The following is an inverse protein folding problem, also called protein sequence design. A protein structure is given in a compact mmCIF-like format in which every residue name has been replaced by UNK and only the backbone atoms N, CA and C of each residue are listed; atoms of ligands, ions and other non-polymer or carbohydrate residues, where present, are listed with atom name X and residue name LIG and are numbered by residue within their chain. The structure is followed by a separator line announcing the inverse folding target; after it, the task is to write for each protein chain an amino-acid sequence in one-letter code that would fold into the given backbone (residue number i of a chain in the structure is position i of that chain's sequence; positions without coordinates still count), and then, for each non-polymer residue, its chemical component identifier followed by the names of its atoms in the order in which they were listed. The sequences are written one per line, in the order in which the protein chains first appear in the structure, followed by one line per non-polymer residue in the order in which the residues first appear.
data_IF_483139119767
#
_entry.id   IF_483139119767
#
_cell.length_a   1.000
_cell.length_b   1.000
_cell.length_c   1.000
_cell.angle_alpha   90.00
_cell.angle_beta   90.00
_cell.angle_gamma   90.00
#
_symmetry.space_group_name_H-M   'P 1'
#
loop_
_entity.id
_entity.type
_entity.pdbx_description
1 polymer ?
#
# COMPACT_ATOMS: atom_id res chain seq x y z
N UNK A 1 1.51 -34.22 8.47
CA UNK A 1 0.42 -35.52 8.60
C UNK A 1 0.37 -35.86 7.47
N UNK A 2 -0.52 -37.09 7.09
CA UNK A 2 -1.12 -37.63 6.42
C UNK A 2 -2.25 -37.87 5.98
N UNK A 3 -3.09 -37.53 4.67
CA UNK A 3 -4.30 -37.74 4.16
C UNK A 3 -4.49 -38.72 2.93
N UNK A 4 -5.75 -39.15 2.95
CA UNK A 4 -5.90 -40.02 2.04
C UNK A 4 -7.16 -39.73 1.25
N UNK A 5 -6.83 -39.84 -0.02
CA UNK A 5 -7.96 -39.50 -1.09
C UNK A 5 -7.37 -39.97 -2.24
N UNK A 6 -9.55 -40.37 -3.02
CA UNK A 6 -9.23 -41.38 -3.74
C UNK A 6 -8.19 -42.74 -3.80
N UNK A 7 -8.73 -43.13 -2.26
CA UNK A 7 -7.92 -44.30 -1.82
C UNK A 7 -6.07 -44.35 -1.66
N UNK A 8 -5.54 -42.98 -2.47
CA UNK A 8 -3.92 -42.86 -2.25
C UNK A 8 -3.63 -41.99 -0.59
N UNK A 9 -2.79 -42.92 0.05
CA UNK A 9 -2.53 -42.10 0.83
C UNK A 9 -1.22 -41.02 0.61
N UNK A 10 -0.98 -39.74 1.12
CA UNK A 10 -0.34 -38.68 0.92
C UNK A 10 0.07 -38.31 2.26
N UNK A 11 1.44 -37.75 1.81
CA UNK A 11 2.76 -37.10 3.30
C UNK A 11 1.97 -35.31 2.70
N UNK A 12 2.03 -34.76 4.15
CA UNK A 12 2.11 -33.54 3.74
C UNK A 12 3.38 -32.90 3.62
N UNK A 13 3.58 -31.79 2.74
CA UNK A 13 4.48 -30.78 2.74
C UNK A 13 4.27 -29.44 3.37
N UNK A 14 5.25 -29.27 4.10
CA UNK A 14 4.73 -27.86 4.43
C UNK A 14 5.62 -27.16 2.99
N UNK A 15 5.24 -25.25 2.85
CA UNK A 15 5.90 -24.55 1.33
C UNK A 15 6.54 -23.86 2.60
N UNK A 16 7.74 -23.39 2.11
CA UNK A 16 8.11 -22.08 2.91
C UNK A 16 7.75 -21.05 2.54
N UNK A 17 7.59 -20.13 3.73
CA UNK A 17 7.15 -18.01 3.83
C UNK A 17 7.73 -18.03 2.33
N UNK A 18 7.04 -17.01 1.75
CA UNK A 18 7.11 -16.48 0.70
C UNK A 18 7.46 -17.11 -0.88
N UNK A 19 6.85 -18.62 -0.33
CA UNK A 19 6.75 -19.22 -2.66
C UNK A 19 6.21 -19.07 -2.77
N UNK A 20 6.05 -19.17 -4.29
CA UNK A 20 5.82 -19.03 -5.69
C UNK A 20 4.40 -19.74 -6.13
N UNK A 21 3.89 -19.68 -6.24
CA UNK A 21 3.23 -20.59 -7.06
C UNK A 21 3.93 -21.69 -8.19
N UNK A 22 4.54 -21.56 -8.96
CA UNK A 22 5.64 -21.93 -9.51
C UNK A 22 6.40 -22.86 -8.82
N UNK A 23 7.01 -22.48 -8.01
CA UNK A 23 7.95 -23.14 -6.73
C UNK A 23 7.05 -24.45 -5.99
N UNK A 24 5.78 -23.88 -5.53
CA UNK A 24 5.12 -24.77 -5.09
C UNK A 24 5.16 -26.15 -6.09
N UNK A 25 4.44 -25.18 -7.16
CA UNK A 25 4.38 -26.96 -8.06
C UNK A 25 5.58 -27.36 -8.74
N UNK A 26 6.27 -27.13 -8.47
CA UNK A 26 7.78 -27.31 -9.10
C UNK A 26 8.20 -28.48 -8.25
N UNK A 27 8.39 -27.98 -6.84
CA UNK A 27 8.82 -29.07 -5.40
C UNK A 27 7.99 -30.58 -5.51
N UNK A 28 6.15 -30.37 -5.75
CA UNK A 28 4.94 -31.09 -5.62
C UNK A 28 5.89 -31.94 -6.76
N UNK A 29 6.16 -31.52 -8.17
CA UNK A 29 6.22 -32.26 -9.59
C UNK A 29 7.70 -33.41 -8.99
N UNK A 30 8.69 -32.46 -7.80
CA UNK A 30 9.69 -33.21 -7.99
C UNK A 30 9.70 -34.41 -7.02
N UNK A 31 8.26 -34.51 -6.12
CA UNK A 31 8.12 -35.67 -5.50
C UNK A 31 7.38 -36.65 -6.44
N UNK A 32 6.72 -35.94 -7.19
CA UNK A 32 6.24 -37.35 -7.80
C UNK A 32 7.03 -37.85 -9.00
N UNK A 33 8.48 -37.75 -9.74
CA UNK A 33 9.54 -37.83 -10.27
C UNK A 33 10.38 -38.67 -9.37
N UNK A 34 10.07 -38.19 -7.98
CA UNK A 34 10.81 -39.36 -6.77
C UNK A 34 9.89 -40.77 -6.44
N UNK A 35 9.04 -40.75 -7.03
CA UNK A 35 7.79 -41.53 -6.94
C UNK A 35 6.97 -41.69 -5.57
N UNK A 36 6.67 -40.41 -5.00
CA UNK A 36 6.20 -40.06 -3.85
C UNK A 36 4.60 -39.38 -4.09
N UNK A 37 4.00 -39.81 -3.08
CA UNK A 37 2.90 -39.14 -3.01
C UNK A 37 2.52 -38.27 -2.00
N UNK A 38 2.55 -36.58 -2.52
CA UNK A 38 2.71 -35.95 -1.29
C UNK A 38 1.70 -34.67 -1.84
N UNK A 39 1.30 -33.88 -0.66
CA UNK A 39 0.36 -32.81 -0.80
C UNK A 39 0.16 -31.73 0.03
N UNK A 40 0.19 -30.29 -0.20
CA UNK A 40 0.45 -29.40 0.54
C UNK A 40 -0.60 -28.41 0.28
N UNK A 41 -0.81 -27.59 1.23
CA UNK A 41 -1.73 -26.19 1.79
C UNK A 41 -1.08 -24.82 1.17
N UNK A 42 -1.65 -24.01 0.09
CA UNK A 42 -1.29 -23.00 -0.21
C UNK A 42 -1.93 -22.36 -1.39
N UNK A 43 -2.02 -20.76 -0.24
CA UNK A 43 -3.10 -19.88 -0.55
C UNK A 43 -4.33 -20.49 -0.47
N UNK A 44 -4.26 -21.06 0.93
CA UNK A 44 -6.31 -21.93 1.36
C UNK A 44 -6.50 -23.08 -0.06
N UNK A 45 -5.63 -23.02 -0.53
CA UNK A 45 -5.75 -24.24 -2.18
C UNK A 45 -5.13 -25.46 -1.58
N UNK A 46 -5.32 -27.04 -1.71
CA UNK A 46 -4.65 -27.93 -1.23
C UNK A 46 -4.19 -28.66 -2.98
N UNK A 47 -2.87 -28.77 -3.18
CA UNK A 47 -2.12 -28.78 -4.51
C UNK A 47 -1.47 -30.87 -3.81
N UNK A 48 -1.71 -31.35 -4.88
CA UNK A 48 -1.34 -32.84 -5.19
C UNK A 48 -0.13 -33.30 -6.02
N UNK A 49 0.91 -33.57 -5.42
CA UNK A 49 1.72 -34.62 -6.46
C UNK A 49 2.01 -34.79 -7.77
N UNK A 50 0.54 -35.76 -8.10
CA UNK A 50 0.26 -36.87 -9.03
C UNK A 50 -0.85 -35.28 -9.87
N UNK A 51 -1.21 -34.69 -9.26
CA UNK A 51 -2.21 -33.95 -10.08
C UNK A 51 -2.65 -32.55 -10.43
N UNK A 52 -0.95 -32.10 -9.90
CA UNK A 52 -0.59 -30.93 -10.24
C UNK A 52 -0.21 -30.71 -11.64
N UNK A 53 -0.51 -29.09 -12.04
CA UNK A 53 0.04 -28.90 -13.59
C UNK A 53 -0.04 -27.26 -13.30
N UNK A 54 0.67 -26.49 -13.98
CA UNK A 54 1.37 -25.58 -13.55
C UNK A 54 -0.12 -24.53 -14.02
N UNK A 55 -0.84 -24.72 -14.85
CA UNK A 55 -2.13 -23.47 -15.22
C UNK A 55 -3.21 -24.01 -13.80
N UNK A 56 -3.45 -25.61 -14.29
CA UNK A 56 -4.35 -25.46 -13.13
C UNK A 56 -4.21 -25.25 -11.84
N UNK A 57 -3.01 -24.97 -11.04
CA UNK A 57 -2.86 -24.35 -9.81
C UNK A 57 -2.72 -23.09 -9.97
N UNK A 58 -2.62 -22.16 -11.50
CA UNK A 58 -2.97 -20.99 -11.14
C UNK A 58 -4.04 -20.26 -11.50
N UNK A 59 -5.10 -21.07 -12.15
CA UNK A 59 -5.99 -21.51 -12.31
C UNK A 59 -7.18 -21.01 -11.24
N UNK A 60 -6.99 -22.65 -10.06
CA UNK A 60 -7.29 -22.42 -8.95
C UNK A 60 -7.07 -21.50 -7.73
N UNK A 61 -6.08 -20.95 -7.81
CA UNK A 61 -5.29 -19.90 -6.97
C UNK A 61 -5.98 -18.13 -7.23
N UNK A 62 -5.72 -18.15 -8.74
CA UNK A 62 -5.39 -16.74 -9.41
C UNK A 62 -6.43 -16.22 -10.04
N UNK A 63 -7.49 -17.55 -10.77
CA UNK A 63 -8.51 -17.67 -11.25
C UNK A 63 -7.97 -17.29 -13.12
N UNK A 64 -6.66 -17.55 -13.10
CA UNK A 64 -5.81 -17.13 -14.88
C UNK A 64 -5.12 -18.25 -14.99
N UNK A 65 -4.63 -18.51 -16.00
CA UNK A 65 -3.16 -19.18 -16.47
C UNK A 65 -2.19 -18.81 -16.09
N UNK A 66 -1.00 -19.57 -16.32
CA UNK A 66 0.37 -18.66 -15.70
C UNK A 66 0.34 -17.34 -16.67
N UNK A 67 0.16 -17.75 -17.94
CA UNK A 67 0.51 -16.84 -19.26
C UNK A 67 -0.22 -15.04 -19.04
N UNK A 68 -1.71 -15.27 -18.98
CA UNK A 68 -2.40 -14.33 -17.95
C UNK A 68 -2.29 -13.85 -16.81
N UNK A 69 -1.77 -14.52 -16.03
CA UNK A 69 -1.13 -14.02 -15.01
C UNK A 69 0.48 -13.36 -14.99
N UNK A 70 1.15 -13.63 -15.80
CA UNK A 70 2.73 -13.46 -16.10
C UNK A 70 2.42 -12.21 -16.81
N UNK A 71 1.45 -12.13 -18.04
CA UNK A 71 1.53 -10.70 -18.86
C UNK A 71 0.46 -9.74 -17.78
N UNK A 72 -0.42 -9.92 -17.02
CA UNK A 72 -1.05 -9.32 -15.85
C UNK A 72 -0.04 -8.29 -15.08
N UNK A 73 1.14 -9.19 -14.57
CA UNK A 73 2.02 -8.77 -13.57
C UNK A 73 2.74 -7.84 -14.31
N UNK A 74 3.05 -7.86 -15.65
CA UNK A 74 4.16 -6.84 -16.60
C UNK A 74 3.39 -6.19 -16.83
N UNK A 75 2.01 -6.11 -17.51
CA UNK A 75 1.44 -4.52 -17.80
C UNK A 75 1.34 -4.00 -16.73
N UNK A 76 1.19 -4.44 -15.02
CA UNK A 76 1.19 -3.88 -13.89
C UNK A 76 2.78 -2.80 -13.66
N UNK A 77 3.33 -3.90 -14.19
CA UNK A 77 4.90 -3.26 -13.79
C UNK A 77 5.50 -2.11 -14.69
N UNK A 78 4.85 -1.92 -15.94
CA UNK A 78 5.33 -1.10 -17.04
C UNK A 78 4.31 0.02 -16.67
N UNK A 79 3.07 -0.09 -16.32
CA UNK A 79 1.97 0.98 -15.93
C UNK A 79 2.76 2.16 -14.52
N UNK A 80 2.89 1.26 -13.02
CA UNK A 80 3.64 1.77 -12.31
C UNK A 80 5.13 2.55 -12.97
N UNK A 81 5.89 1.85 -13.88
CA UNK A 81 6.92 2.31 -13.93
C UNK A 81 7.05 3.49 -15.15
N UNK A 82 6.07 3.81 -15.62
CA UNK A 82 5.27 4.60 -16.43
C UNK A 82 5.07 5.88 -15.67
N UNK A 83 4.04 5.48 -14.61
CA UNK A 83 3.26 6.87 -13.84
C UNK A 83 4.52 7.56 -12.57
N UNK A 84 5.46 6.71 -11.99
CA UNK A 84 7.08 7.08 -11.41
C UNK A 84 7.86 8.14 -12.25
N UNK A 85 7.78 7.49 -13.42
CA UNK A 85 8.27 8.34 -14.55
C UNK A 85 7.71 10.09 -14.75
N UNK A 86 6.34 9.44 -14.82
CA UNK A 86 5.69 10.99 -15.59
C UNK A 86 5.58 11.65 -14.28
N UNK A 87 5.43 11.24 -12.89
CA UNK A 87 5.73 11.91 -11.86
C UNK A 87 7.04 12.64 -11.35
N UNK A 88 8.01 12.12 -11.73
CA UNK A 88 9.59 12.58 -11.60
C UNK A 88 9.66 13.76 -12.86
N UNK A 89 9.07 13.86 -13.65
CA UNK A 89 9.40 14.70 -14.87
C UNK A 89 8.04 15.60 -14.23
N UNK A 90 7.16 16.01 -13.61
CA UNK A 90 6.45 16.86 -13.01
C UNK A 90 7.24 17.29 -11.76
N UNK A 91 8.24 16.56 -10.68
CA UNK A 91 8.08 17.24 -9.37
C UNK A 91 8.94 18.70 -9.09
N UNK A 92 9.97 19.22 -10.48
CA UNK A 92 10.09 20.41 -10.17
C UNK A 92 9.43 21.74 -10.48
N UNK A 93 8.20 21.33 -10.78
CA UNK A 93 6.82 21.89 -11.30
C UNK A 93 5.93 21.81 -9.78
N UNK A 94 6.13 20.92 -9.14
CA UNK A 94 5.34 20.33 -8.19
C UNK A 94 6.18 20.86 -6.83
N UNK A 95 7.25 20.81 -6.89
CA UNK A 95 7.86 21.78 -5.28
C UNK A 95 7.49 23.16 -5.33
N UNK A 96 7.73 23.73 -6.66
CA UNK A 96 7.54 25.34 -6.64
C UNK A 96 6.06 25.56 -6.41
N UNK A 97 4.52 24.45 -7.08
CA UNK A 97 4.01 24.69 -6.57
C UNK A 97 2.98 24.70 -5.35
N UNK A 98 4.06 23.60 -4.38
CA UNK A 98 3.26 23.12 -2.85
C UNK A 98 4.46 24.17 -2.09
N UNK A 99 5.73 24.26 -2.43
CA UNK A 99 6.37 25.46 -1.63
C UNK A 99 5.82 26.69 -1.68
N UNK A 100 4.81 27.05 -2.55
CA UNK A 100 4.20 28.50 -2.77
C UNK A 100 2.81 28.08 -1.66
N UNK A 101 2.27 26.86 -1.91
CA UNK A 101 0.86 27.29 -1.66
C UNK A 101 1.31 26.93 -0.23
N UNK A 102 2.07 26.21 0.22
CA UNK A 102 2.50 25.81 2.07
C UNK A 102 2.60 27.50 2.53
N UNK A 103 2.78 28.51 1.69
CA UNK A 103 3.13 29.55 2.28
C UNK A 103 2.08 30.45 2.21
N UNK A 104 1.27 30.14 1.76
CA UNK A 104 -0.47 31.09 1.43
C UNK A 104 -1.54 30.46 2.64
N UNK A 105 -0.57 29.10 3.44
CA UNK A 105 -1.82 28.84 4.50
C UNK A 105 -0.94 29.20 5.95
N UNK A 106 0.12 28.24 5.91
CA UNK A 106 1.27 27.97 6.90
C UNK A 106 1.70 29.50 7.22
N UNK A 107 2.09 29.49 8.76
CA UNK A 107 2.68 30.50 9.63
C UNK A 107 3.80 30.57 9.00
N UNK A 108 4.48 32.12 9.06
CA UNK A 108 5.76 31.89 8.54
C UNK A 108 7.11 31.47 9.43
N UNK A 109 6.99 31.00 10.68
CA UNK A 109 8.29 30.50 11.09
C UNK A 109 8.21 28.84 10.59
N UNK A 110 7.13 28.56 9.94
CA UNK A 110 7.20 27.05 9.88
C UNK A 110 7.40 26.87 7.77
N UNK A 111 7.87 27.90 7.50
CA UNK A 111 8.27 28.00 5.71
C UNK A 111 8.87 27.12 5.70
N UNK A 112 10.36 27.68 6.68
CA UNK A 112 11.37 26.87 6.18
C UNK A 112 11.02 25.50 6.33
N UNK A 113 10.70 25.02 7.33
CA UNK A 113 10.21 23.28 7.06
C UNK A 113 9.96 23.22 6.09
N UNK A 114 8.94 23.40 6.01
CA UNK A 114 7.71 23.07 4.99
C UNK A 114 9.02 23.47 3.30
N UNK A 115 9.25 24.01 3.25
CA UNK A 115 10.00 24.01 2.04
C UNK A 115 10.97 23.23 1.57
N UNK A 116 11.89 22.25 2.92
CA UNK A 116 12.66 21.58 3.43
C UNK A 116 11.91 20.35 2.80
N UNK A 117 10.75 19.82 3.57
CA UNK A 117 9.81 18.65 3.50
C UNK A 117 9.09 18.28 2.00
N UNK A 118 8.93 19.47 1.30
CA UNK A 118 8.11 19.41 0.27
C UNK A 118 9.07 18.64 -0.97
N UNK A 119 10.53 18.56 -1.50
CA UNK A 119 10.89 17.71 -2.08
C UNK A 119 11.25 16.08 -1.88
N UNK A 120 11.68 15.99 -0.83
CA UNK A 120 11.58 14.51 0.16
C UNK A 120 9.78 14.13 0.21
N UNK A 121 8.83 14.78 0.48
CA UNK A 121 7.48 14.21 0.46
C UNK A 121 6.55 14.15 -1.06
N UNK A 122 7.59 14.64 -2.03
CA UNK A 122 7.28 14.60 -3.65
C UNK A 122 7.90 13.14 -4.34
N UNK A 123 9.18 13.24 -3.76
CA UNK A 123 9.62 11.54 -3.73
C UNK A 123 10.07 10.49 -3.17
N UNK A 124 9.01 10.80 -2.24
CA UNK A 124 8.28 8.79 -0.86
C UNK A 124 7.53 8.28 -2.23
N UNK A 125 7.14 7.40 -0.65
CA UNK A 125 5.67 6.16 -1.60
C UNK A 125 4.61 7.07 -1.55
N UNK A 126 3.91 8.26 -1.90
CA UNK A 126 2.68 8.61 -1.37
C UNK A 126 2.83 9.68 -1.88
N UNK A 127 4.23 10.58 -3.04
CA UNK A 127 4.83 11.35 -4.12
C UNK A 127 3.78 12.72 -3.97
N UNK A 128 3.76 13.26 -2.83
CA UNK A 128 3.21 14.00 -1.92
C UNK A 128 1.98 14.58 -1.79
N UNK A 129 1.18 13.66 -2.11
CA UNK A 129 -0.24 13.35 -1.45
C UNK A 129 -0.85 14.03 -0.25
N UNK A 130 -0.19 13.71 1.09
CA UNK A 130 0.01 14.10 2.29
C UNK A 130 0.09 15.79 1.97
N UNK A 131 0.77 16.64 1.05
CA UNK A 131 0.97 18.00 1.21
C UNK A 131 -0.11 19.20 1.24
N UNK A 132 -0.99 18.48 0.25
CA UNK A 132 -2.28 19.06 -0.21
C UNK A 132 -3.54 18.53 1.28
N UNK A 133 -3.66 17.51 1.12
CA UNK A 133 -4.16 16.80 2.62
C UNK A 133 -3.86 17.31 4.05
N UNK A 134 -2.67 17.69 3.87
CA UNK A 134 -2.17 18.60 5.51
C UNK A 134 -2.41 19.83 5.18
N UNK A 135 -2.67 20.69 3.76
CA UNK A 135 -2.77 21.86 4.18
C UNK A 135 -4.85 22.09 4.10
N UNK A 136 -5.25 21.54 3.45
CA UNK A 136 -6.58 21.58 3.82
C UNK A 136 -7.45 21.60 5.01
N UNK A 137 -6.49 20.30 5.55
CA UNK A 137 -6.76 20.49 7.54
C UNK A 137 -6.02 21.68 7.79
N UNK A 138 -5.14 22.52 8.24
CA UNK A 138 -4.53 23.50 8.49
C UNK A 138 -5.60 24.54 8.15
N UNK A 139 -5.92 24.52 6.91
CA UNK A 139 -6.78 25.30 6.39
C UNK A 139 -8.40 25.88 7.62
N UNK A 140 -8.62 24.79 7.74
CA UNK A 140 -10.02 24.81 8.27
C UNK A 140 -9.85 25.24 9.62
N UNK A 141 -8.40 24.34 10.44
CA UNK A 141 -8.10 24.66 11.82
C UNK A 141 -7.53 26.30 12.10
N UNK A 142 -7.16 27.11 10.98
CA UNK A 142 -6.94 28.25 11.27
C UNK A 142 -7.93 29.47 11.44
N UNK A 143 -9.08 28.75 10.33
CA UNK A 143 -10.24 29.36 11.03
C UNK A 143 -11.06 30.01 11.86
N UNK A 144 -10.71 28.88 13.30
CA UNK A 144 -11.01 28.75 14.53
C UNK A 144 -10.75 29.20 15.45
N UNK A 145 -10.91 29.36 16.21
CA UNK A 145 -10.58 29.32 17.92
C UNK A 145 -9.87 28.51 18.52
N UNK A 146 -8.92 28.46 19.48
CA UNK A 146 -8.46 27.12 19.91
C UNK A 146 -9.50 26.75 21.24
N UNK A 147 -9.70 25.53 21.03
CA UNK A 147 -10.43 24.92 21.90
C UNK A 147 -12.33 24.81 20.67
N UNK A 148 -12.04 25.56 19.62
CA UNK A 148 -13.89 25.17 18.80
C UNK A 148 -13.81 24.14 18.65
N UNK A 149 -14.66 23.52 18.92
CA UNK A 149 -15.56 21.86 18.66
C UNK A 149 -16.31 22.04 17.45
N UNK A 150 -16.47 22.91 16.92
CA UNK A 150 -16.94 23.04 15.18
C UNK A 150 -15.69 23.10 13.90
N UNK A 151 -14.68 23.57 14.81
CA UNK A 151 -13.75 23.41 13.22
C UNK A 151 -12.70 22.07 13.74
N UNK A 152 -12.77 21.67 14.85
CA UNK A 152 -12.26 20.17 14.99
C UNK A 152 -13.00 18.87 14.19
N UNK A 153 -13.97 18.93 14.31
CA UNK A 153 -15.35 17.98 13.51
C UNK A 153 -15.13 18.22 11.98
N UNK A 154 -15.16 19.56 12.23
CA UNK A 154 -15.11 19.40 10.17
C UNK A 154 -13.70 19.01 9.99
N UNK A 155 -12.60 19.66 10.65
CA UNK A 155 -11.14 18.82 9.96
C UNK A 155 -11.60 17.14 10.09
N UNK A 156 -12.09 16.44 11.02
CA UNK A 156 -12.37 14.93 11.34
C UNK A 156 -12.89 14.63 10.11
N UNK A 157 -14.21 15.31 9.34
CA UNK A 157 -14.60 15.03 8.07
C UNK A 157 -14.02 15.12 7.26
N UNK A 158 -12.92 16.26 7.03
CA UNK A 158 -12.12 16.00 5.74
C UNK A 158 -11.39 14.87 5.98
N UNK A 159 -10.49 14.73 7.20
CA UNK A 159 -9.23 13.87 7.10
C UNK A 159 -10.26 12.55 6.76
N UNK A 160 -11.37 12.44 7.18
CA UNK A 160 -12.22 11.05 6.89
C UNK A 160 -12.75 10.50 5.48
N UNK A 161 -12.96 11.79 5.08
CA UNK A 161 -13.16 12.03 3.70
C UNK A 161 -12.06 12.02 2.59
N UNK A 162 -10.82 12.32 2.92
CA UNK A 162 -9.48 11.93 2.39
C UNK A 162 -9.46 9.92 2.23
N UNK A 163 -9.71 9.17 3.21
CA UNK A 163 -9.94 8.15 3.09
C UNK A 163 -8.60 7.04 2.66
N UNK A 164 -7.82 7.95 3.72
CA UNK A 164 -6.17 7.06 3.99
C UNK A 164 -6.36 5.90 4.61
N UNK A 165 -5.23 4.93 3.97
CA UNK A 165 -4.90 3.84 5.25
C UNK A 165 -4.34 4.11 6.35
N UNK A 166 -4.09 3.26 7.43
CA UNK A 166 -3.51 3.92 8.59
C UNK A 166 -2.50 4.28 8.37
N UNK A 167 -0.99 3.76 7.78
CA UNK A 167 0.00 4.68 7.82
C UNK A 167 -0.39 5.94 7.24
N UNK A 168 -1.07 6.31 6.02
CA UNK A 168 -1.16 7.54 5.48
C UNK A 168 -1.90 8.25 6.44
N UNK A 169 -2.83 7.93 6.96
CA UNK A 169 -3.42 8.78 8.17
C UNK A 169 -2.05 9.56 8.98
N UNK A 170 -1.57 8.61 9.56
CA UNK A 170 -0.40 8.80 10.90
C UNK A 170 0.19 9.75 10.12
N UNK A 171 0.34 9.71 8.61
CA UNK A 171 1.68 10.51 8.32
C UNK A 171 0.92 12.47 8.30
N UNK A 172 -0.44 12.03 7.68
CA UNK A 172 -1.19 13.48 7.44
C UNK A 172 -1.00 13.83 9.07
N UNK A 173 -1.91 13.06 10.03
CA UNK A 173 -1.83 13.51 11.25
C UNK A 173 -0.42 13.95 11.62
N UNK A 174 0.56 13.42 11.65
CA UNK A 174 1.42 13.97 12.51
C UNK A 174 1.96 15.60 11.12
N UNK A 175 1.93 15.61 10.12
CA UNK A 175 2.34 17.01 9.52
C UNK A 175 1.20 17.82 9.50
N UNK A 176 0.17 17.68 10.23
CA UNK A 176 -0.75 18.82 10.81
C UNK A 176 -0.55 18.84 12.29
N UNK A 177 0.25 18.36 13.03
CA UNK A 177 0.30 18.48 13.93
C UNK A 177 1.53 19.46 14.48
N UNK A 178 2.76 19.16 13.38
CA UNK A 178 3.80 20.21 12.90
C UNK A 178 3.47 21.51 12.29
N UNK A 179 2.76 21.21 11.19
CA UNK A 179 2.33 22.57 10.90
C UNK A 179 1.16 23.42 11.27
N UNK A 180 0.54 23.23 12.06
CA UNK A 180 -0.65 23.62 12.61
C UNK A 180 -0.59 24.15 14.43
N UNK A 181 -0.89 25.15 14.66
CA UNK A 181 -0.86 25.35 16.32
C UNK A 181 -1.91 24.82 16.66
N UNK A 182 -2.90 24.56 16.38
CA UNK A 182 -3.91 23.17 17.01
C UNK A 182 -3.76 22.28 16.43
N UNK A 183 -2.83 21.93 15.51
CA UNK A 183 -2.42 20.74 14.75
C UNK A 183 -2.45 19.53 16.11
N UNK A 184 -1.54 19.51 17.14
CA UNK A 184 -1.72 18.45 18.58
C UNK A 184 -3.51 18.29 19.08
N UNK A 185 -3.85 19.32 19.03
CA UNK A 185 -5.32 19.37 19.34
C UNK A 185 -6.52 18.30 18.82
N UNK A 186 -5.61 18.77 17.40
CA UNK A 186 -6.86 18.23 16.31
C UNK A 186 -6.20 16.09 16.48
N UNK A 187 -5.01 16.28 16.48
CA UNK A 187 -4.47 14.65 16.47
C UNK A 187 -5.22 14.52 17.96
N UNK A 188 -5.10 14.55 19.05
CA UNK A 188 -5.81 13.74 20.03
C UNK A 188 -7.61 13.70 19.73
N UNK A 189 -7.92 14.73 18.82
CA UNK A 189 -9.20 14.46 19.10
C UNK A 189 -10.07 13.20 18.46
N UNK A 190 -8.80 13.36 17.03
CA UNK A 190 -9.05 12.49 16.24
C UNK A 190 -9.02 10.69 16.79
N UNK A 191 -8.04 10.38 17.10
CA UNK A 191 -7.58 9.10 17.67
C UNK A 191 -8.41 8.35 18.84
#
# INVERSE_FOLDING_TARGET
MSKIKNGKLYEEVEFGWGNTIEGVVNLLLEYKIRGKLVYGEFNQHYLYSDTVDMDVAYKAITGKTKTEFDEGQRKSREDVERRDREHEDKIPELEQYWMKRGKEVLAEDKWKLWDEIVPVRLRDLYQGMELGNCLSIVEILGGGQKGDVDTLEVAKKEIDRQNHSGMSYGLVCSMVGEFSDRGKEFVEYVQ
#
